data_IF_811633699243
#
_entry.id   IF_811633699243
#
_cell.length_a   1.000
_cell.length_b   1.000
_cell.length_c   1.000
_cell.angle_alpha   90.00
_cell.angle_beta   90.00
_cell.angle_gamma   90.00
#
_symmetry.space_group_name_H-M   'P 1'
#
loop_
_entity.id
_entity.type
_entity.pdbx_description
1 polymer ?
#
# COMPACT_ATOMS: atom_id res chain seq x y z
N UNK A 1 19.83 4.79 31.38
CA UNK A 1 20.40 5.70 29.82
C UNK A 1 19.51 5.04 29.10
N UNK A 2 18.91 5.52 27.90
CA UNK A 2 18.14 5.33 26.72
C UNK A 2 19.55 4.57 26.24
N UNK A 3 19.19 3.43 24.85
CA UNK A 3 19.97 2.70 24.18
C UNK A 3 19.75 2.27 22.91
N UNK A 4 19.91 2.73 21.69
CA UNK A 4 19.59 1.97 20.67
C UNK A 4 19.90 0.49 20.67
N UNK A 5 18.48 -0.44 20.89
CA UNK A 5 19.12 -1.34 20.39
C UNK A 5 17.65 -2.32 19.61
N UNK A 6 17.71 -1.53 18.25
CA UNK A 6 17.70 -2.33 17.40
C UNK A 6 17.53 -1.38 15.66
N UNK A 7 17.68 -1.65 14.74
CA UNK A 7 17.71 -0.85 13.28
C UNK A 7 16.72 -1.77 12.28
N UNK A 8 15.79 -0.47 11.80
CA UNK A 8 14.95 -1.36 10.58
C UNK A 8 15.55 -0.67 9.23
N UNK A 9 15.77 -1.39 8.13
CA UNK A 9 15.94 -0.98 7.17
C UNK A 9 14.43 -1.21 5.70
N UNK A 10 13.71 -0.46 5.54
CA UNK A 10 13.08 -0.73 3.78
C UNK A 10 13.05 -0.15 3.26
N UNK A 11 12.81 -1.06 1.72
CA UNK A 11 13.30 -0.02 0.58
C UNK A 11 11.81 -0.96 -0.51
N UNK A 12 11.38 -0.14 -1.37
CA UNK A 12 10.22 -0.69 -2.24
C UNK A 12 10.02 0.64 -3.15
N UNK A 13 9.04 0.32 -3.80
CA UNK A 13 8.43 1.77 -5.18
C UNK A 13 7.04 2.08 -4.69
N UNK A 14 7.08 2.62 -4.88
CA UNK A 14 4.90 3.57 -5.19
C UNK A 14 4.78 3.61 -6.60
N UNK A 15 3.82 3.39 -6.69
CA UNK A 15 3.31 3.60 -8.05
C UNK A 15 1.54 3.88 -7.44
N UNK A 16 1.24 5.52 -8.41
CA UNK A 16 0.21 5.84 -8.30
C UNK A 16 -0.18 6.29 -9.93
N UNK A 17 -1.22 5.64 -10.00
CA UNK A 17 -1.69 6.18 -11.52
C UNK A 17 -3.16 6.83 -11.09
N UNK A 18 -3.33 7.75 -11.90
CA UNK A 18 -5.14 8.69 -11.92
C UNK A 18 -5.54 9.06 -13.33
N UNK A 19 -6.63 8.69 -13.76
CA UNK A 19 -7.24 8.78 -15.24
C UNK A 19 -8.54 9.39 -14.78
N UNK A 20 -8.87 10.54 -15.68
CA UNK A 20 -10.35 11.17 -15.66
C UNK A 20 -10.69 11.22 -16.78
N UNK A 21 -11.78 10.38 -17.33
CA UNK A 21 -12.31 10.71 -18.51
C UNK A 21 -13.71 11.67 -18.83
N UNK A 22 -13.76 12.82 -19.19
CA UNK A 22 -14.32 14.08 -19.76
C UNK A 22 -15.94 13.28 -19.46
N UNK A 23 -16.81 14.16 -19.60
CA UNK A 23 -18.11 14.04 -19.88
C UNK A 23 -18.28 13.12 -20.95
N UNK A 24 -18.92 12.21 -21.07
CA UNK A 24 -19.55 11.46 -22.11
C UNK A 24 -21.12 11.32 -22.53
N UNK A 25 -21.52 11.01 -23.12
CA UNK A 25 -23.25 10.70 -23.24
C UNK A 25 -23.62 9.78 -22.07
N UNK A 26 -22.76 9.02 -20.93
CA UNK A 26 -23.05 8.01 -19.96
C UNK A 26 -22.93 8.30 -18.88
N UNK A 27 -22.16 9.20 -18.89
CA UNK A 27 -21.41 9.94 -17.47
C UNK A 27 -19.87 10.56 -17.98
N UNK A 28 -19.48 10.95 -16.90
CA UNK A 28 -18.13 11.27 -16.06
C UNK A 28 -17.43 9.93 -15.18
N UNK A 29 -16.03 9.40 -16.10
CA UNK A 29 -15.45 8.19 -15.18
C UNK A 29 -14.38 8.87 -14.20
N UNK A 30 -13.60 8.09 -13.71
CA UNK A 30 -11.76 8.31 -12.97
C UNK A 30 -11.92 7.10 -12.27
N UNK A 31 -10.60 7.13 -12.31
CA UNK A 31 -9.95 6.05 -11.85
C UNK A 31 -8.65 6.71 -11.10
N UNK A 32 -8.48 6.32 -9.78
CA UNK A 32 -7.42 6.32 -8.98
C UNK A 32 -6.76 4.48 -8.66
N UNK A 33 -5.37 4.63 -8.95
CA UNK A 33 -4.88 3.27 -8.15
C UNK A 33 -3.42 3.75 -7.78
N UNK A 34 -3.65 3.74 -6.41
CA UNK A 34 -2.05 3.12 -5.76
C UNK A 34 -1.66 2.03 -5.13
N UNK A 35 -0.65 1.81 -5.04
CA UNK A 35 0.03 0.36 -5.17
C UNK A 35 1.41 0.55 -4.14
N UNK A 36 2.06 -0.05 -3.30
CA UNK A 36 3.29 -0.32 -2.82
C UNK A 36 3.52 -1.46 -3.10
N UNK A 37 5.11 -1.96 -4.12
CA UNK A 37 5.74 -2.58 -3.82
C UNK A 37 6.79 -2.60 -2.37
N UNK A 38 7.20 -3.68 -1.47
CA UNK A 38 8.24 -3.57 -0.97
C UNK A 38 9.01 -4.23 -1.54
N UNK A 39 10.37 -4.12 -1.40
CA UNK A 39 11.32 -4.95 -1.92
C UNK A 39 12.38 -5.65 -0.81
N UNK A 40 12.15 -4.59 0.11
CA UNK A 40 13.30 -5.16 1.50
C UNK A 40 13.08 -4.27 3.01
N UNK A 41 12.58 -5.32 3.90
CA UNK A 41 12.10 -5.28 5.24
C UNK A 41 13.48 -5.69 5.89
N UNK A 42 14.47 -5.38 6.61
CA UNK A 42 15.52 -5.89 7.42
C UNK A 42 15.29 -5.18 8.67
N UNK A 43 15.33 -6.30 9.86
CA UNK A 43 15.66 -5.86 10.87
C UNK A 43 16.67 -6.64 11.61
N UNK A 44 17.58 -5.53 12.15
CA UNK A 44 18.88 -5.72 13.15
C UNK A 44 18.46 -5.34 14.61
N UNK A 45 18.98 -6.08 15.03
CA UNK A 45 18.75 -6.40 16.76
C UNK A 45 20.08 -7.20 17.68
N UNK A 46 21.07 -6.60 17.42
CA UNK A 46 22.67 -6.90 18.27
C UNK A 46 21.72 -7.34 19.91
N UNK A 47 22.47 -9.11 19.65
CA UNK A 47 23.75 -9.96 18.87
C UNK A 47 22.68 -10.54 17.74
N UNK A 48 21.45 -10.29 17.58
CA UNK A 48 21.07 -11.38 16.60
C UNK A 48 21.07 -11.09 15.19
N UNK A 49 21.51 -12.27 14.65
CA UNK A 49 21.27 -11.59 12.80
C UNK A 49 20.44 -11.37 12.15
N UNK A 50 20.67 -10.65 11.65
CA UNK A 50 19.59 -9.27 10.61
C UNK A 50 18.44 -10.17 10.03
N UNK A 51 17.09 -9.40 10.18
CA UNK A 51 16.30 -10.83 9.97
C UNK A 51 15.68 -10.19 9.00
N UNK A 52 15.21 -10.87 7.59
CA UNK A 52 14.40 -9.88 6.65
C UNK A 52 13.19 -10.71 6.60
N UNK A 53 11.89 -9.45 6.46
CA UNK A 53 10.43 -9.68 6.83
C UNK A 53 9.90 -9.58 5.55
N UNK A 54 10.08 -8.96 4.10
CA UNK A 54 9.23 -9.17 3.29
C UNK A 54 8.22 -10.23 2.84
N UNK A 55 6.94 -9.66 2.94
CA UNK A 55 5.39 -10.91 2.71
C UNK A 55 5.74 -11.61 4.09
N UNK A 56 6.29 -11.14 5.33
CA UNK A 56 5.46 -11.97 6.61
C UNK A 56 4.48 -11.34 7.02
N UNK A 57 3.59 -12.24 7.80
CA UNK A 57 3.15 -11.82 8.48
C UNK A 57 3.23 -12.14 9.87
N UNK A 58 3.44 -11.48 10.57
CA UNK A 58 4.01 -11.74 12.23
C UNK A 58 2.28 -11.41 13.41
N UNK A 59 1.65 -12.53 13.37
CA UNK A 59 0.92 -11.88 14.21
C UNK A 59 0.64 -12.15 15.76
N UNK A 60 0.48 -11.55 16.92
CA UNK A 60 0.70 -11.33 18.13
C UNK A 60 0.96 -10.32 18.78
N UNK A 61 2.06 -9.87 19.73
CA UNK A 61 1.78 -8.68 20.24
C UNK A 61 2.78 -7.35 18.96
N UNK A 62 3.96 -8.23 18.06
CA UNK A 62 4.52 -7.62 16.96
C UNK A 62 3.29 -6.62 15.98
N UNK A 63 2.41 -7.53 15.52
CA UNK A 63 1.49 -6.76 14.60
C UNK A 63 2.03 -6.12 13.27
N UNK A 64 3.44 -7.09 13.37
CA UNK A 64 3.91 -6.54 11.87
C UNK A 64 3.25 -7.96 10.65
N UNK A 65 3.06 -6.64 9.78
CA UNK A 65 2.32 -6.94 8.50
C UNK A 65 3.34 -6.19 7.19
N UNK A 66 4.46 -7.02 6.64
CA UNK A 66 4.96 -6.46 5.79
C UNK A 66 4.72 -7.13 4.40
N UNK A 67 3.32 -7.35 3.91
CA UNK A 67 3.04 -7.48 2.75
C UNK A 67 3.81 -6.88 1.50
N UNK A 68 4.73 -8.01 0.32
CA UNK A 68 5.49 -7.50 -0.86
C UNK A 68 4.43 -6.49 -1.42
N UNK A 69 2.90 -6.77 -1.72
CA UNK A 69 2.25 -5.71 -2.55
C UNK A 69 1.23 -5.34 -1.71
N UNK A 70 0.74 -3.83 -1.89
CA UNK A 70 -0.47 -3.54 -1.50
C UNK A 70 -1.32 -2.51 -2.47
N UNK A 71 -2.12 -3.09 -2.61
CA UNK A 71 -2.86 -2.33 -3.32
C UNK A 71 -4.21 -1.92 -3.28
N UNK A 72 -4.38 -0.37 -3.89
CA UNK A 72 -6.66 0.17 -3.26
C UNK A 72 -6.10 1.35 -4.77
N UNK A 73 -7.86 0.43 -5.19
CA UNK A 73 -8.06 0.89 -6.62
C UNK A 73 -9.32 1.88 -6.33
N UNK A 74 -9.57 2.63 -6.70
CA UNK A 74 -11.37 3.63 -6.87
C UNK A 74 -11.66 3.92 -8.10
N UNK A 75 -12.42 3.49 -8.47
CA UNK A 75 -13.45 3.84 -9.34
C UNK A 75 -14.61 4.53 -9.13
N UNK A 76 -15.21 5.95 -10.19
CA UNK A 76 -16.07 6.66 -9.79
C UNK A 76 -16.76 6.82 -11.05
N UNK A 77 -17.67 6.62 -10.93
CA UNK A 77 -19.10 7.36 -12.10
C UNK A 77 -19.87 8.20 -11.74
N UNK A 78 -20.14 9.36 -12.60
CA UNK A 78 -21.43 10.29 -12.07
C UNK A 78 -21.80 10.39 -13.62
N UNK A 79 -23.27 10.37 -13.56
CA UNK A 79 -24.28 11.07 -14.37
C UNK A 79 -25.38 11.86 -13.85
N UNK A 80 -24.70 13.22 -14.27
CA UNK A 80 -25.82 14.40 -14.05
C UNK A 80 -25.91 14.33 -12.41
N UNK A 81 -26.64 13.90 -11.58
CA UNK A 81 -27.18 14.12 -10.46
C UNK A 81 -27.14 12.92 -9.43
N UNK A 82 -26.60 11.87 -10.30
CA UNK A 82 -26.49 10.29 -9.58
C UNK A 82 -25.10 10.05 -10.05
N UNK A 83 -24.57 9.46 -9.02
CA UNK A 83 -23.36 8.69 -8.93
C UNK A 83 -23.35 7.31 -8.23
N UNK A 84 -21.96 6.20 -8.75
CA UNK A 84 -21.51 5.40 -8.22
C UNK A 84 -20.10 5.16 -7.56
N UNK A 85 -19.61 4.50 -7.06
CA UNK A 85 -18.49 4.56 -6.54
C UNK A 85 -18.13 2.90 -5.96
N UNK A 86 -16.97 2.67 -6.56
CA UNK A 86 -16.20 1.07 -6.02
C UNK A 86 -14.78 1.34 -5.92
N UNK A 87 -14.96 0.58 -5.13
CA UNK A 87 -13.56 0.32 -3.95
C UNK A 87 -12.72 -1.26 -4.22
N UNK A 88 -11.77 -0.99 -4.32
CA UNK A 88 -11.30 -2.68 -4.37
C UNK A 88 -9.69 -2.36 -3.41
N UNK A 89 -9.03 -3.26 -2.65
CA UNK A 89 -8.19 -3.56 -2.14
C UNK A 89 -7.83 -4.93 -2.14
N UNK A 90 -6.34 -4.96 -1.85
CA UNK A 90 -5.44 -6.30 -1.90
C UNK A 90 -4.39 -6.14 -1.01
#
# INVERSE_FOLDING_TARGET
MPRNIASIEAEGFDFTFGYRLQETAWGSFSVVWDSTYLTKFIVEKPPQEPDERVGLYRGGSARDNNWRLRSNLMGNWELGDVGSSVAMRY
#
